data_IF_546149334845
#
_entry.id   IF_546149334845
#
_cell.length_a   1.000
_cell.length_b   1.000
_cell.length_c   1.000
_cell.angle_alpha   90.00
_cell.angle_beta   90.00
_cell.angle_gamma   90.00
#
_symmetry.space_group_name_H-M   'P 1'
#
loop_
_entity.id
_entity.type
_entity.pdbx_description
1 polymer ?
#
# COMPACT_ATOMS: atom_id res chain seq x y z
N UNK A 1 -2.92 3.76 -10.90
CA UNK A 1 -3.24 3.46 -10.03
C UNK A 1 -1.90 3.87 -9.11
N UNK A 2 -0.87 3.82 -9.80
CA UNK A 2 0.44 4.16 -9.30
C UNK A 2 0.63 5.77 -8.33
N UNK A 3 0.14 6.84 -9.08
CA UNK A 3 0.25 7.90 -8.49
C UNK A 3 -1.04 8.48 -7.58
N UNK A 4 -2.50 7.52 -7.66
CA UNK A 4 -3.40 7.86 -6.75
C UNK A 4 -3.36 7.77 -5.34
N UNK A 5 -3.58 8.57 -4.28
CA UNK A 5 -3.20 8.79 -2.88
C UNK A 5 -4.20 7.49 -2.37
N UNK A 6 -5.47 7.21 -3.31
CA UNK A 6 -6.03 5.83 -2.08
C UNK A 6 -5.42 4.54 -2.32
N UNK A 7 -4.75 4.42 -3.49
CA UNK A 7 -3.74 3.39 -4.27
C UNK A 7 -2.63 3.18 -3.01
N UNK A 8 -2.87 2.70 -1.95
CA UNK A 8 -1.19 2.61 -1.24
C UNK A 8 -0.71 1.41 -1.66
N UNK A 9 0.95 2.13 -1.72
CA UNK A 9 1.72 1.07 -2.59
C UNK A 9 2.81 0.61 -1.22
N UNK A 10 3.18 -0.60 -1.69
CA UNK A 10 4.48 -1.31 -0.84
C UNK A 10 5.88 -1.50 -1.46
N UNK A 11 6.45 -1.52 -0.99
CA UNK A 11 7.85 -2.22 -1.12
C UNK A 11 8.21 -3.26 0.12
N UNK A 12 9.13 -3.95 -0.57
CA UNK A 12 9.61 -5.42 0.02
C UNK A 12 10.58 -5.67 0.07
N UNK A 13 11.45 -6.68 0.83
CA UNK A 13 12.44 -7.51 0.54
C UNK A 13 12.58 -8.78 -0.14
N UNK A 14 13.54 -9.24 -0.59
CA UNK A 14 13.47 -10.45 -0.91
C UNK A 14 12.67 -11.32 -0.33
N UNK A 15 12.41 -11.29 0.66
CA UNK A 15 11.59 -12.53 1.38
C UNK A 15 10.87 -12.18 1.64
N UNK A 16 9.90 -11.21 0.92
CA UNK A 16 8.19 -10.59 1.43
C UNK A 16 8.06 -9.69 2.17
N UNK A 17 8.98 -9.81 3.02
CA UNK A 17 8.94 -8.61 4.50
C UNK A 17 8.60 -6.94 3.72
N UNK A 18 7.93 -6.80 4.00
CA UNK A 18 7.72 -5.14 3.70
C UNK A 18 8.37 -4.10 4.50
N UNK A 19 9.17 -3.47 3.60
CA UNK A 19 10.12 -2.14 4.11
C UNK A 19 9.50 -1.11 4.26
N UNK A 20 8.58 -0.84 3.52
CA UNK A 20 7.34 0.45 4.00
C UNK A 20 6.01 0.28 3.26
N UNK A 21 5.39 1.32 3.73
CA UNK A 21 3.67 1.15 2.73
C UNK A 21 3.99 3.27 2.79
N UNK A 22 3.32 3.52 1.45
CA UNK A 22 3.05 5.00 1.51
C UNK A 22 1.55 5.12 0.49
N UNK A 23 1.01 6.31 0.60
CA UNK A 23 0.48 7.11 -0.19
C UNK A 23 1.42 7.58 -1.70
N UNK A 24 2.35 7.87 -1.15
CA UNK A 24 3.37 8.23 -2.19
C UNK A 24 3.60 7.57 -3.27
N UNK A 25 4.17 7.74 -4.52
CA UNK A 25 4.59 6.66 -5.58
C UNK A 25 6.57 5.85 -5.22
N UNK A 26 6.02 4.67 -4.67
CA UNK A 26 7.55 4.45 -4.14
C UNK A 26 7.14 2.79 -5.25
N UNK A 27 8.70 2.52 -5.65
CA UNK A 27 9.49 2.81 -5.51
C UNK A 27 9.82 4.37 -6.69
N UNK A 28 10.58 5.11 -6.39
CA UNK A 28 10.73 6.74 -7.02
C UNK A 28 11.75 5.44 -8.52
N UNK A 29 11.28 6.31 -9.51
CA UNK A 29 12.30 5.96 -10.88
C UNK A 29 12.76 6.78 -10.80
N UNK A 30 13.87 6.98 -10.60
CA UNK A 30 14.81 8.14 -10.45
C UNK A 30 15.57 8.48 -12.01
N UNK A 31 16.02 7.69 -12.35
CA UNK A 31 16.74 7.70 -13.96
C UNK A 31 15.49 8.40 -14.83
N UNK A 32 14.11 7.77 -14.66
CA UNK A 32 13.43 8.07 -15.44
C UNK A 32 12.81 9.76 -15.59
N UNK A 33 12.75 10.13 -14.39
CA UNK A 33 12.77 11.62 -14.47
C UNK A 33 14.02 12.50 -14.58
N UNK A 34 14.99 11.60 -14.20
CA UNK A 34 16.51 12.36 -14.58
C UNK A 34 16.46 12.99 -16.07
N UNK A 35 15.61 12.09 -16.86
CA UNK A 35 16.05 11.84 -18.34
C UNK A 35 14.72 12.82 -18.90
N UNK A 36 14.24 13.51 -18.02
CA UNK A 36 13.04 14.36 -18.58
C UNK A 36 11.50 14.31 -18.80
N UNK A 37 11.33 12.83 -18.28
CA UNK A 37 9.89 11.93 -17.88
C UNK A 37 9.21 13.20 -17.25
N UNK A 38 8.39 13.45 -17.35
CA UNK A 38 6.77 14.68 -16.76
C UNK A 38 6.32 13.47 -15.40
N UNK A 39 6.14 12.44 -16.04
CA UNK A 39 4.96 11.15 -16.00
C UNK A 39 5.82 10.17 -15.31
N UNK A 40 5.06 9.35 -14.54
CA UNK A 40 5.23 8.25 -13.78
C UNK A 40 5.42 7.03 -15.15
N UNK A 41 6.37 6.56 -15.08
CA UNK A 41 6.36 5.24 -16.47
C UNK A 41 5.16 4.51 -16.21
N UNK A 42 5.12 3.86 -17.32
CA UNK A 42 4.33 2.93 -17.41
C UNK A 42 4.35 1.24 -16.85
N UNK A 43 6.03 1.02 -16.97
CA UNK A 43 6.56 -0.03 -16.73
C UNK A 43 7.11 -0.20 -15.34
N UNK A 44 7.13 -1.28 -14.71
CA UNK A 44 8.03 -0.95 -13.46
C UNK A 44 7.32 -2.09 -11.87
N UNK A 45 7.81 -2.02 -11.20
CA UNK A 45 8.38 -3.08 -10.30
C UNK A 45 7.16 -2.04 -9.01
N UNK A 46 5.86 -1.45 -9.20
CA UNK A 46 5.23 -0.97 -8.27
C UNK A 46 3.96 -2.18 -7.65
N UNK A 47 3.81 -2.24 -5.91
CA UNK A 47 2.76 -2.83 -5.73
C UNK A 47 1.85 -2.20 -4.89
N UNK A 48 0.31 -2.49 -5.41
CA UNK A 48 -0.81 -1.59 -4.63
C UNK A 48 -1.12 -2.70 -3.42
N UNK A 49 -0.92 -2.03 -2.20
CA UNK A 49 -1.30 -2.87 -0.91
C UNK A 49 -2.85 -2.92 -0.83
N UNK A 50 -3.18 -4.46 -0.50
CA UNK A 50 -4.69 -4.90 -0.77
C UNK A 50 -4.81 -5.13 0.41
N UNK A 51 -6.13 -4.33 1.09
CA UNK A 51 -6.26 -4.52 2.63
C UNK A 51 -6.91 -5.62 3.09
N UNK A 52 -6.32 -6.63 3.06
CA UNK A 52 -6.29 -7.92 3.65
C UNK A 52 -5.77 -8.36 4.31
N UNK A 53 -5.57 -8.82 5.86
CA UNK A 53 -4.42 -9.25 6.51
C UNK A 53 -4.68 -10.61 7.58
N UNK A 54 -3.80 -10.92 7.73
CA UNK A 54 -3.68 -12.18 8.72
C UNK A 54 -2.65 -11.95 10.03
N UNK A 55 -3.54 -11.82 11.08
CA UNK A 55 -2.89 -11.37 12.76
C UNK A 55 -2.89 -12.51 12.97
N UNK A 56 -2.06 -12.49 13.95
CA UNK A 56 -1.91 -13.81 15.65
C UNK A 56 -2.74 -12.79 16.50
N UNK A 57 -3.91 -13.50 17.34
CA UNK A 57 -4.45 -12.89 18.52
C UNK A 57 -3.97 -11.77 19.35
N UNK A 58 -2.88 -12.72 19.75
CA UNK A 58 -2.07 -11.98 20.83
C UNK A 58 -1.23 -10.86 20.38
N UNK A 59 -0.94 -10.79 18.80
CA UNK A 59 -0.30 -9.55 18.06
C UNK A 59 -1.55 -8.43 18.51
N UNK A 60 -2.29 -8.73 18.17
CA UNK A 60 -4.19 -7.50 18.27
C UNK A 60 -3.95 -7.07 19.46
N UNK A 61 -3.59 -7.75 20.39
CA UNK A 61 -3.88 -6.99 22.18
C UNK A 61 -2.76 -6.74 22.08
N UNK A 62 -1.69 -6.06 22.04
CA UNK A 62 -0.13 -5.51 21.98
C UNK A 62 -0.47 -4.25 21.00
N UNK A 63 -0.76 -4.77 19.90
CA UNK A 63 -0.90 -3.69 18.78
C UNK A 63 -2.09 -2.49 19.36
N UNK A 64 -3.07 -2.73 19.43
CA UNK A 64 -3.63 -1.76 20.01
C UNK A 64 -3.33 -1.34 21.78
N UNK A 65 -2.58 -1.59 22.44
CA UNK A 65 -1.45 -0.56 23.40
C UNK A 65 -0.85 0.42 22.81
N UNK A 66 -0.43 0.30 22.00
CA UNK A 66 0.50 0.79 21.52
C UNK A 66 0.19 2.31 20.98
N UNK A 67 0.80 3.27 21.45
CA UNK A 67 0.47 5.04 20.63
C UNK A 67 0.59 4.73 19.44
N UNK A 68 -0.67 6.00 18.70
CA UNK A 68 -0.18 5.99 17.21
C UNK A 68 1.20 6.29 16.64
N UNK A 69 1.45 5.99 15.84
CA UNK A 69 3.16 6.08 15.53
C UNK A 69 2.93 7.71 14.26
N UNK A 70 3.77 8.63 14.63
CA UNK A 70 3.88 9.50 13.92
C UNK A 70 3.81 9.22 12.17
N UNK A 71 4.42 8.15 11.86
CA UNK A 71 4.16 7.87 10.29
C UNK A 71 2.60 7.46 10.01
N UNK A 72 2.41 6.69 10.85
CA UNK A 72 0.70 6.37 10.47
C UNK A 72 -0.13 7.53 10.85
N UNK A 73 0.24 8.31 11.51
CA UNK A 73 -0.95 9.80 11.28
C UNK A 73 -0.47 10.78 10.01
N UNK A 74 1.09 10.51 9.55
CA UNK A 74 1.00 11.46 8.71
C UNK A 74 0.73 11.01 7.40
N UNK A 75 0.68 9.35 7.05
CA UNK A 75 -0.04 8.74 5.55
C UNK A 75 -1.29 8.06 5.94
N UNK A 76 -1.68 9.01 7.18
CA UNK A 76 -2.91 7.65 7.43
C UNK A 76 -3.30 6.21 7.14
N UNK A 77 -2.06 5.69 7.74
CA UNK A 77 -2.07 4.25 8.04
C UNK A 77 -1.78 3.36 9.05
N UNK A 78 -3.03 2.74 9.03
CA UNK A 78 -2.64 2.08 10.62
C UNK A 78 -1.32 1.01 10.78
N UNK A 79 -1.14 0.07 9.29
CA UNK A 79 -0.13 -0.55 9.63
C UNK A 79 1.46 -0.35 9.62
N UNK A 80 1.47 1.32 9.40
CA UNK A 80 2.96 1.57 9.96
C UNK A 80 3.23 1.88 11.15
N UNK A 81 1.73 1.52 12.01
CA UNK A 81 2.64 1.54 13.54
C UNK A 81 3.74 0.26 13.88
N UNK A 82 2.88 -1.22 13.31
CA UNK A 82 3.50 -2.28 13.52
C UNK A 82 4.77 -1.83 12.99
N UNK A 83 5.21 -1.54 11.77
CA UNK A 83 6.86 -1.00 11.65
C UNK A 83 7.27 -0.42 12.38
N UNK A 84 6.66 0.77 12.63
CA UNK A 84 7.71 1.57 13.61
C UNK A 84 7.81 0.90 14.96
N UNK A 85 7.29 0.33 15.11
CA UNK A 85 7.20 -0.86 16.70
C UNK A 85 8.24 -2.04 16.26
N UNK A 86 8.98 -1.89 15.26
CA UNK A 86 9.98 -2.89 14.44
C UNK A 86 9.25 -4.60 14.34
N UNK A 87 8.02 -4.45 14.18
CA UNK A 87 7.44 -5.54 14.04
C UNK A 87 7.10 -5.44 12.39
N UNK A 88 7.84 -6.99 11.83
CA UNK A 88 7.58 -7.54 10.40
C UNK A 88 6.33 -7.73 10.01
N UNK A 89 5.88 -6.84 8.83
CA UNK A 89 4.71 -7.55 8.22
C UNK A 89 5.07 -8.32 7.00
N UNK A 90 4.99 -9.64 6.75
CA UNK A 90 5.12 -10.18 5.35
C UNK A 90 3.96 -10.19 4.51
N UNK A 91 4.26 -9.35 3.31
CA UNK A 91 3.42 -9.35 1.90
C UNK A 91 3.63 -10.44 0.83
N UNK A 92 2.20 -10.74 0.32
CA UNK A 92 2.83 -11.90 -0.86
C UNK A 92 1.90 -11.20 -2.15
N UNK A 93 2.01 -11.69 -3.10
CA UNK A 93 1.05 -11.01 -4.56
C UNK A 93 0.12 -11.97 -4.30
N UNK A 94 -1.12 -11.37 -4.67
CA UNK A 94 -2.23 -11.64 -4.95
C UNK A 94 -2.40 -12.80 -6.02
N UNK A 95 -2.90 -14.27 -5.60
CA UNK A 95 -3.23 -14.96 -6.76
C UNK A 95 -4.03 -14.75 -7.84
N UNK A 96 -4.96 -13.68 -7.70
CA UNK A 96 -5.78 -13.07 -8.63
C UNK A 96 -5.85 -11.70 -8.70
N UNK A 97 -5.85 -11.36 -9.57
CA UNK A 97 -6.55 -9.60 -9.73
C UNK A 97 -7.62 -9.22 -8.91
N UNK A 98 -7.20 -8.45 -7.72
CA UNK A 98 -8.06 -7.65 -7.00
C UNK A 98 -8.79 -6.48 -7.55
N UNK A 99 -10.11 -5.91 -7.79
CA UNK A 99 -10.29 -4.97 -7.92
C UNK A 99 -9.99 -3.48 -6.52
N UNK A 100 -10.38 -2.47 -7.28
CA UNK A 100 -9.84 -1.32 -6.58
C UNK A 100 -11.08 -1.28 -5.53
N UNK A 101 -10.99 -0.72 -4.47
CA UNK A 101 -11.90 -0.18 -3.51
C UNK A 101 -12.95 0.35 -3.93
N UNK A 102 -14.51 0.65 -3.79
CA UNK A 102 -14.77 1.87 -3.67
C UNK A 102 -14.89 2.68 -2.86
N UNK A 103 -14.01 3.65 -2.77
CA UNK A 103 -13.31 4.65 -1.89
C UNK A 103 -14.20 6.41 -3.16
N UNK A 104 -14.78 6.55 -4.17
CA UNK A 104 -15.41 8.03 -4.84
C UNK A 104 -16.39 7.20 -6.08
N UNK A 105 -17.59 8.05 -5.90
CA UNK A 105 -18.46 8.00 -7.08
C UNK A 105 -17.68 7.79 -8.14
N UNK A 106 -17.10 8.09 -9.20
CA UNK A 106 -16.06 6.97 -10.20
C UNK A 106 -15.80 5.69 -10.07
N UNK A 107 -15.31 5.30 -8.89
CA UNK A 107 -15.22 4.07 -8.45
C UNK A 107 -16.59 3.27 -8.11
N UNK A 108 -17.72 3.48 -8.09
CA UNK A 108 -19.03 3.59 -7.99
C UNK A 108 -19.41 3.03 -9.02
N UNK A 109 -19.23 3.96 -10.23
CA UNK A 109 -19.81 3.76 -11.85
C UNK A 109 -18.75 2.82 -12.28
N UNK A 110 -17.43 2.83 -11.76
CA UNK A 110 -16.59 1.80 -12.95
C UNK A 110 -16.92 0.46 -12.12
N UNK A 111 -17.47 0.10 -10.79
CA UNK A 111 -17.94 -0.94 -10.66
C UNK A 111 -19.33 -1.93 -10.80
N UNK A 112 -20.15 -0.61 -10.97
CA UNK A 112 -21.92 -1.05 -12.14
C UNK A 112 -21.60 -1.46 -13.09
N UNK A 113 -20.29 -0.73 -14.31
CA UNK A 113 -20.40 -0.96 -15.13
C UNK A 113 -19.97 -1.78 -15.72
N UNK A 114 -19.42 -3.55 -14.49
CA UNK A 114 -18.51 -4.49 -14.32
C UNK A 114 -19.97 -5.63 -14.22
N UNK A 115 -21.03 -4.84 -13.92
CA UNK A 115 -22.07 -5.88 -13.29
C UNK A 115 -23.37 -5.80 -13.67
N UNK A 116 -23.32 -4.80 -14.89
CA UNK A 116 -24.60 -4.62 -15.51
C UNK A 116 -23.94 -4.84 -17.23
#
# INVERSE_FOLDING_TARGET
ELINPNAVKVVNDIGGMALYFSRAPIPWPRDEFMHGQQTMPQAGNWYRHIGIYAYRTGFLHRYVTWPPAPLEQTENLEQLRALYHGVGIHVARAVQSVPGGIDTEDDLHAVRALLE
#
